data_IF_838761860919
#
_entry.id   IF_838761860919
#
_cell.length_a   1.000
_cell.length_b   1.000
_cell.length_c   1.000
_cell.angle_alpha   90.00
_cell.angle_beta   90.00
_cell.angle_gamma   90.00
#
_symmetry.space_group_name_H-M   'P 1'
#
loop_
_entity.id
_entity.type
_entity.pdbx_description
1 polymer ?
#
# COMPACT_ATOMS: atom_id res chain seq x y z
N UNK A 1 38.89 -35.18 -34.83
CA UNK A 1 38.38 -36.58 -35.91
C UNK A 1 37.08 -35.39 -36.03
N UNK A 2 36.51 -34.99 -37.17
CA UNK A 2 35.89 -35.54 -38.33
C UNK A 2 34.60 -36.48 -38.07
N UNK A 3 33.81 -35.30 -38.37
CA UNK A 3 32.42 -35.51 -39.39
C UNK A 3 31.72 -34.84 -39.05
N UNK A 4 30.60 -34.00 -39.44
CA UNK A 4 30.42 -33.52 -40.99
C UNK A 4 28.80 -33.70 -41.47
N UNK A 5 28.28 -32.77 -41.91
CA UNK A 5 26.99 -33.42 -42.51
C UNK A 5 25.62 -33.48 -42.88
N UNK A 6 24.60 -32.42 -43.20
CA UNK A 6 24.17 -31.85 -44.14
C UNK A 6 22.70 -31.46 -44.13
N UNK A 7 21.89 -30.34 -44.70
CA UNK A 7 20.86 -30.50 -45.82
C UNK A 7 19.86 -30.80 -45.59
N UNK A 8 18.64 -30.20 -45.88
CA UNK A 8 18.28 -29.28 -47.24
C UNK A 8 16.69 -29.00 -46.93
N UNK A 9 16.16 -27.77 -46.91
CA UNK A 9 15.99 -26.72 -48.39
C UNK A 9 14.79 -26.67 -48.79
N UNK A 10 14.40 -25.60 -49.73
CA UNK A 10 13.23 -25.09 -50.45
C UNK A 10 11.74 -24.77 -49.82
N UNK A 11 11.51 -23.90 -49.69
CA UNK A 11 10.79 -22.46 -50.78
C UNK A 11 9.54 -23.46 -51.73
N UNK A 12 8.61 -22.44 -51.69
CA UNK A 12 8.13 -21.90 -52.49
C UNK A 12 6.67 -21.06 -52.62
N UNK A 13 6.96 -19.84 -53.36
CA UNK A 13 6.31 -18.49 -53.34
C UNK A 13 5.10 -18.96 -54.71
N UNK A 14 3.91 -18.09 -54.52
CA UNK A 14 3.17 -17.63 -56.03
C UNK A 14 2.44 -16.46 -55.58
N UNK A 15 2.64 -15.51 -56.46
CA UNK A 15 2.09 -14.26 -56.49
C UNK A 15 1.02 -14.29 -58.07
N UNK A 16 0.41 -13.01 -58.10
CA UNK A 16 -0.44 -12.55 -59.33
C UNK A 16 -1.72 -12.12 -59.01
N UNK A 17 -2.78 -10.86 -59.14
CA UNK A 17 -2.31 -9.77 -60.15
C UNK A 17 -3.99 -9.71 -60.75
N UNK A 18 -4.09 -8.52 -60.76
CA UNK A 18 -5.04 -8.08 -62.06
C UNK A 18 -6.20 -7.12 -61.38
N UNK A 19 -6.47 -5.91 -62.27
CA UNK A 19 -7.69 -4.86 -62.34
C UNK A 19 -8.93 -5.16 -62.92
N UNK A 20 -10.15 -4.19 -62.43
CA UNK A 20 -11.06 -3.04 -63.40
C UNK A 20 -11.89 -3.99 -64.56
N UNK A 21 -12.81 -3.13 -65.03
CA UNK A 21 -14.00 -2.20 -64.03
C UNK A 21 -15.49 -2.40 -64.51
N UNK A 22 -16.40 -1.66 -64.16
CA UNK A 22 -17.62 -0.74 -64.62
C UNK A 22 -18.42 -0.51 -63.82
N UNK A 23 -19.11 0.29 -64.25
CA UNK A 23 -19.93 1.78 -63.66
C UNK A 23 -21.53 1.10 -63.11
N UNK A 24 -22.22 2.09 -62.11
CA UNK A 24 -23.51 2.89 -61.61
C UNK A 24 -24.83 2.09 -62.07
N UNK A 25 -25.61 2.65 -61.52
CA UNK A 25 -26.27 2.98 -59.97
C UNK A 25 -27.83 2.32 -59.54
N UNK A 26 -27.69 3.62 -58.78
CA UNK A 26 -29.15 3.16 -57.76
C UNK A 26 -29.92 2.41 -56.89
N UNK A 27 -30.40 3.25 -55.76
CA UNK A 27 -31.33 2.93 -54.93
C UNK A 27 -31.55 1.72 -53.90
N UNK A 28 -31.63 2.55 -52.95
CA UNK A 28 -32.33 2.47 -51.17
C UNK A 28 -33.28 1.52 -51.00
N UNK A 29 -32.60 0.78 -50.10
CA UNK A 29 -33.67 0.22 -49.56
C UNK A 29 -33.32 -0.44 -48.11
N UNK A 30 -34.05 0.29 -47.32
CA UNK A 30 -33.71 0.28 -45.82
C UNK A 30 -34.32 -1.51 -45.89
N UNK A 31 -33.05 -1.97 -44.68
CA UNK A 31 -33.52 -3.42 -43.96
C UNK A 31 -32.74 -3.00 -42.62
N UNK A 32 -33.54 -2.89 -41.57
CA UNK A 32 -33.40 -2.86 -40.37
C UNK A 32 -32.16 -4.57 -40.08
N UNK A 33 -31.26 -3.61 -39.30
CA UNK A 33 -30.50 -4.90 -38.92
C UNK A 33 -30.78 -4.88 -37.50
N UNK A 34 -31.69 -5.98 -36.60
CA UNK A 34 -31.39 -6.50 -35.95
C UNK A 34 -29.98 -6.96 -34.94
N UNK A 35 -29.28 -6.02 -34.68
CA UNK A 35 -28.30 -6.54 -34.30
C UNK A 35 -28.46 -7.32 -32.96
N UNK A 36 -28.47 -8.31 -33.14
CA UNK A 36 -28.74 -9.73 -32.41
C UNK A 36 -27.09 -9.07 -31.20
N UNK A 37 -27.73 -8.84 -30.83
CA UNK A 37 -26.54 -8.89 -28.76
C UNK A 37 -25.99 -10.31 -28.71
N UNK A 38 -25.28 -11.13 -29.45
CA UNK A 38 -24.97 -12.10 -29.14
C UNK A 38 -23.47 -11.77 -28.25
N UNK A 39 -23.51 -11.27 -27.05
CA UNK A 39 -22.87 -11.52 -26.09
C UNK A 39 -22.24 -12.81 -25.75
N UNK A 40 -21.80 -13.57 -26.57
CA UNK A 40 -21.21 -14.46 -26.12
C UNK A 40 -20.74 -15.41 -24.73
N UNK A 41 -21.38 -15.77 -23.97
CA UNK A 41 -20.95 -15.80 -22.82
C UNK A 41 -19.45 -17.17 -23.07
N UNK A 42 -18.51 -16.10 -22.90
CA UNK A 42 -17.52 -16.82 -21.96
C UNK A 42 -17.70 -17.87 -21.48
N UNK A 43 -17.65 -18.93 -21.46
CA UNK A 43 -17.43 -19.85 -20.13
C UNK A 43 -16.37 -19.60 -19.24
N UNK A 44 -16.74 -18.77 -18.21
CA UNK A 44 -15.93 -18.43 -17.42
C UNK A 44 -15.35 -18.75 -16.09
N UNK A 45 -14.18 -19.57 -15.96
CA UNK A 45 -13.36 -19.95 -14.92
C UNK A 45 -12.75 -18.84 -14.06
N UNK A 46 -13.42 -17.41 -14.54
CA UNK A 46 -13.24 -16.21 -13.58
C UNK A 46 -14.37 -16.08 -13.11
N UNK A 47 -13.92 -15.82 -11.13
CA UNK A 47 -14.75 -16.30 -10.28
C UNK A 47 -15.19 -14.59 -10.46
N UNK A 48 -16.56 -14.13 -10.46
CA UNK A 48 -17.32 -12.54 -10.32
C UNK A 48 -17.27 -11.96 -8.54
N UNK A 49 -17.14 -11.05 -8.39
CA UNK A 49 -16.83 -10.33 -7.26
C UNK A 49 -17.52 -9.70 -7.23
N UNK A 50 -18.18 -9.10 -8.50
CA UNK A 50 -18.52 -7.50 -8.43
C UNK A 50 -19.73 -7.43 -7.75
N UNK A 51 -20.69 -8.15 -6.68
CA UNK A 51 -21.56 -8.17 -6.22
C UNK A 51 -21.21 -7.97 -4.13
N UNK A 52 -19.57 -8.01 -4.46
CA UNK A 52 -19.58 -8.03 -3.05
C UNK A 52 -18.82 -6.50 -1.85
N UNK A 53 -19.67 -5.34 -3.19
CA UNK A 53 -19.64 -4.04 -2.45
C UNK A 53 -20.92 -4.08 -1.75
N UNK A 54 -20.43 -3.54 -0.63
CA UNK A 54 -21.66 -2.85 0.57
C UNK A 54 -21.99 -1.63 0.41
N UNK A 55 -23.05 -1.33 1.18
CA UNK A 55 -23.31 0.63 1.25
C UNK A 55 -22.48 1.13 1.90
N UNK A 56 -22.10 2.28 1.75
CA UNK A 56 -21.18 3.03 2.28
C UNK A 56 -22.32 3.91 3.10
N UNK A 57 -21.78 5.33 3.13
CA UNK A 57 -22.55 6.55 3.95
C UNK A 57 -23.00 7.15 2.60
N UNK A 58 -23.73 7.85 3.02
CA UNK A 58 -24.89 8.47 2.14
C UNK A 58 -24.26 10.47 1.60
N UNK A 59 -24.71 10.77 1.08
CA UNK A 59 -24.77 12.43 0.59
C UNK A 59 -24.52 12.80 1.63
N UNK A 60 -25.06 13.27 2.40
CA UNK A 60 -25.67 14.21 3.81
C UNK A 60 -24.90 13.51 4.93
N UNK A 61 -24.16 12.29 4.36
CA UNK A 61 -22.88 12.38 5.37
C UNK A 61 -21.55 12.61 4.84
N UNK A 62 -21.42 13.66 3.87
CA UNK A 62 -20.42 13.83 3.28
C UNK A 62 -19.03 14.66 4.03
N UNK A 63 -17.71 13.99 3.69
CA UNK A 63 -16.20 14.58 4.25
C UNK A 63 -15.89 15.30 3.72
N UNK A 64 -16.76 16.78 3.85
CA UNK A 64 -15.68 18.24 3.44
C UNK A 64 -14.81 18.87 4.41
N UNK A 65 -14.69 19.82 3.55
CA UNK A 65 -13.63 20.56 4.22
C UNK A 65 -13.71 21.47 5.27
N UNK A 66 -15.19 21.60 5.62
CA UNK A 66 -15.72 22.21 6.91
C UNK A 66 -16.06 21.52 7.83
N UNK A 67 -15.90 19.53 7.68
CA UNK A 67 -15.79 18.59 8.76
C UNK A 67 -14.30 18.28 9.14
N UNK A 68 -13.28 19.13 8.42
CA UNK A 68 -11.82 18.75 9.44
C UNK A 68 -12.27 19.32 10.61
N UNK A 69 -11.62 19.02 11.30
CA UNK A 69 -11.64 18.91 12.88
C UNK A 69 -9.86 20.03 13.02
N UNK A 70 -9.27 19.06 12.49
CA UNK A 70 -7.91 20.38 12.12
C UNK A 70 -7.26 20.26 10.94
N UNK A 71 -6.85 21.36 10.75
CA UNK A 71 -5.80 21.87 9.45
C UNK A 71 -4.62 21.28 9.73
N UNK A 72 -4.33 21.08 10.88
CA UNK A 72 -3.19 20.35 11.04
C UNK A 72 -3.32 18.23 10.78
N UNK A 73 -3.06 18.35 9.60
CA UNK A 73 -2.95 16.87 9.27
C UNK A 73 -2.74 15.74 9.90
N UNK A 74 -1.92 15.94 11.10
CA UNK A 74 -1.20 14.93 12.43
C UNK A 74 -2.19 15.15 12.95
N UNK A 75 -3.32 16.16 13.60
CA UNK A 75 -3.96 16.37 14.47
C UNK A 75 -5.37 15.88 13.90
N UNK A 76 -5.88 15.71 12.17
CA UNK A 76 -6.76 15.22 11.77
C UNK A 76 -6.55 13.65 11.55
N UNK A 77 -5.08 13.01 11.74
CA UNK A 77 -5.42 11.81 11.97
C UNK A 77 -5.24 11.25 13.14
N UNK A 78 -4.72 11.96 14.20
CA UNK A 78 -5.52 12.20 15.79
C UNK A 78 -6.83 11.75 16.21
N UNK A 79 -7.69 12.14 15.31
CA UNK A 79 -9.23 12.39 15.57
C UNK A 79 -9.51 11.01 14.86
N UNK A 80 -9.22 10.98 13.75
CA UNK A 80 -10.22 9.64 12.67
C UNK A 80 -9.52 8.18 13.70
N UNK A 81 -7.94 8.31 13.93
CA UNK A 81 -7.57 7.20 14.78
C UNK A 81 -8.71 6.96 15.95
N UNK A 82 -8.35 7.96 16.51
CA UNK A 82 -9.10 7.80 17.96
C UNK A 82 -10.66 7.20 17.47
N UNK A 83 -11.74 7.73 16.89
CA UNK A 83 -12.93 7.43 16.03
C UNK A 83 -12.26 5.61 15.98
N UNK A 84 -11.44 5.24 15.15
CA UNK A 84 -11.02 4.06 15.02
C UNK A 84 -10.86 2.80 16.04
N UNK A 85 -10.33 3.57 17.16
CA UNK A 85 -9.97 3.05 18.51
C UNK A 85 -11.00 2.55 19.33
N UNK A 86 -12.24 3.63 18.89
CA UNK A 86 -13.49 3.26 19.91
C UNK A 86 -14.40 2.39 19.29
N UNK A 87 -14.23 1.95 18.05
CA UNK A 87 -15.13 1.34 17.36
C UNK A 87 -14.99 -0.30 17.55
N UNK A 88 -15.63 -0.78 18.01
CA UNK A 88 -16.10 -2.06 18.72
C UNK A 88 -15.23 -3.46 17.45
N UNK A 89 -16.01 -3.04 15.92
CA UNK A 89 -15.50 -3.79 15.54
C UNK A 89 -13.84 -3.46 15.04
N UNK A 90 -13.56 -2.86 15.12
CA UNK A 90 -11.98 -2.55 14.66
C UNK A 90 -11.11 -3.09 15.64
N UNK A 91 -10.70 -4.62 15.51
CA UNK A 91 -9.41 -4.83 16.42
C UNK A 91 -7.79 -4.38 16.47
N UNK A 92 -7.49 -4.00 15.56
CA UNK A 92 -6.53 -3.78 15.50
C UNK A 92 -6.45 -1.97 14.79
N UNK A 93 -6.45 -0.73 15.83
CA UNK A 93 -6.61 0.30 14.67
C UNK A 93 -5.47 0.85 14.27
N UNK A 94 -4.58 0.27 14.93
CA UNK A 94 -3.10 0.40 14.84
C UNK A 94 -2.49 -0.34 13.39
N UNK A 95 -2.77 -1.01 13.16
CA UNK A 95 -2.75 -1.67 12.19
C UNK A 95 -2.70 -0.72 10.54
N UNK A 96 -1.80 -1.18 9.77
CA UNK A 96 -0.86 -0.45 8.61
C UNK A 96 -0.19 -1.06 7.73
N UNK A 97 -1.05 -0.99 6.18
CA UNK A 97 0.01 -1.50 5.60
C UNK A 97 1.12 -0.67 5.02
N UNK A 98 2.43 -1.28 4.91
CA UNK A 98 3.39 -0.39 4.52
C UNK A 98 4.21 -0.81 3.21
N UNK A 99 3.94 0.03 2.25
CA UNK A 99 4.90 -0.07 1.17
C UNK A 99 6.45 0.35 0.85
N UNK A 100 7.22 -0.11 0.68
CA UNK A 100 8.36 0.21 0.20
C UNK A 100 9.01 -0.10 -0.78
N UNK A 101 10.04 0.10 -1.59
CA UNK A 101 10.40 -0.32 -2.94
C UNK A 101 11.98 -0.66 -2.93
N UNK A 102 12.85 -1.28 -3.53
CA UNK A 102 13.90 -1.64 -3.88
C UNK A 102 14.60 -0.16 -4.84
N UNK A 103 15.54 0.17 -4.77
CA UNK A 103 16.14 0.88 -6.05
C UNK A 103 15.77 0.97 -7.62
N UNK A 104 15.48 -0.34 -8.03
CA UNK A 104 15.02 -0.84 -9.04
C UNK A 104 13.38 -0.04 -9.54
N UNK A 105 12.54 0.07 -7.84
CA UNK A 105 11.57 0.83 -8.10
C UNK A 105 10.27 -0.43 -7.93
N UNK A 106 10.62 -1.52 -7.87
CA UNK A 106 9.81 -2.97 -7.41
C UNK A 106 9.33 -2.50 -6.19
N UNK A 107 8.13 -2.83 -5.88
CA UNK A 107 7.59 -2.25 -4.73
C UNK A 107 7.61 -3.53 -3.93
N UNK A 108 7.26 -3.51 -2.83
CA UNK A 108 6.69 -4.79 -1.57
C UNK A 108 5.70 -4.23 -0.83
N UNK A 109 4.91 -4.80 0.02
CA UNK A 109 3.74 -4.47 0.93
C UNK A 109 3.95 -5.48 1.85
N UNK A 110 3.03 -4.97 2.89
CA UNK A 110 3.03 -6.00 4.54
C UNK A 110 2.41 -5.28 5.00
N UNK A 111 1.39 -6.18 6.24
CA UNK A 111 1.36 -4.88 7.50
C UNK A 111 1.83 -5.14 8.69
N UNK A 112 2.40 -4.27 9.19
CA UNK A 112 3.03 -3.44 10.79
C UNK A 112 2.03 -2.88 11.48
N UNK A 113 2.63 -2.59 13.03
CA UNK A 113 1.68 -1.69 13.80
C UNK A 113 2.83 -0.46 13.85
N UNK A 114 1.55 0.62 13.99
CA UNK A 114 2.09 1.68 13.59
C UNK A 114 2.13 1.81 15.72
N UNK A 115 3.31 2.00 16.41
CA UNK A 115 3.76 2.57 17.75
C UNK A 115 3.62 3.59 18.32
N UNK A 116 3.63 4.84 17.64
CA UNK A 116 3.81 6.01 17.91
C UNK A 116 3.66 7.24 16.72
N UNK A 117 3.02 8.08 16.98
CA UNK A 117 2.76 9.16 15.71
C UNK A 117 3.39 10.78 16.72
N UNK A 118 3.56 11.37 16.31
CA UNK A 118 3.78 12.56 16.62
C UNK A 118 3.79 13.49 15.49
N UNK A 119 4.26 15.15 15.81
CA UNK A 119 4.51 16.34 14.78
C UNK A 119 5.78 15.88 13.92
N UNK A 120 6.56 14.74 14.29
CA UNK A 120 7.59 14.15 13.67
C UNK A 120 7.52 13.39 12.37
N UNK A 121 6.13 12.62 12.56
CA UNK A 121 6.10 11.37 12.14
C UNK A 121 5.17 10.24 12.55
N UNK A 122 4.96 9.05 11.59
CA UNK A 122 5.00 7.96 12.08
C UNK A 122 6.18 6.39 12.51
N UNK A 123 5.56 6.22 13.85
CA UNK A 123 6.41 5.16 14.31
C UNK A 123 6.49 4.00 14.18
N UNK A 124 7.12 2.71 13.72
CA UNK A 124 7.24 1.93 13.94
C UNK A 124 8.49 0.60 14.05
N UNK A 125 8.49 -0.48 14.37
CA UNK A 125 9.46 -1.41 14.58
C UNK A 125 9.53 -2.44 13.50
N UNK A 126 10.51 -2.64 13.77
CA UNK A 126 10.96 -4.29 12.37
C UNK A 126 12.73 -4.60 12.49
N UNK A 127 12.84 -5.95 12.23
CA UNK A 127 13.98 -5.92 11.87
C UNK A 127 14.70 -5.58 10.49
N UNK A 128 15.59 -5.04 10.34
CA UNK A 128 16.82 -3.89 9.94
C UNK A 128 17.32 -5.07 8.90
N UNK A 129 17.68 -6.30 8.63
CA UNK A 129 17.92 -7.32 8.07
C UNK A 129 16.33 -7.66 7.14
N UNK A 130 15.18 -7.43 7.24
CA UNK A 130 13.85 -7.75 6.63
C UNK A 130 14.21 -7.39 5.41
N UNK A 131 13.55 -8.12 4.34
CA UNK A 131 13.23 -7.33 3.21
C UNK A 131 12.61 -5.87 3.20
N UNK A 132 11.86 -5.36 3.75
CA UNK A 132 11.35 -3.91 3.79
C UNK A 132 12.92 -3.56 4.84
N UNK A 133 13.32 -3.91 5.68
CA UNK A 133 14.66 -3.02 6.22
C UNK A 133 15.74 -2.99 5.15
N UNK A 134 16.28 -3.86 4.45
CA UNK A 134 17.39 -3.60 3.23
C UNK A 134 16.18 -2.19 2.01
N UNK A 135 15.02 -2.57 1.79
CA UNK A 135 14.71 -1.74 0.78
C UNK A 135 14.75 -0.58 1.39
N UNK A 136 13.98 -0.55 2.64
CA UNK A 136 14.10 1.32 3.56
C UNK A 136 15.45 1.92 3.67
N UNK A 137 16.69 0.80 3.65
CA UNK A 137 18.20 1.54 3.83
C UNK A 137 18.39 1.96 2.75
N UNK A 138 18.12 1.38 1.52
CA UNK A 138 18.41 1.19 -0.04
C UNK A 138 17.72 2.44 -0.30
N UNK A 139 16.29 2.77 -0.30
CA UNK A 139 15.58 3.86 -0.89
C UNK A 139 14.74 4.22 0.04
N UNK A 140 14.79 4.75 1.02
CA UNK A 140 14.34 5.83 1.92
C UNK A 140 13.00 6.63 1.88
N UNK A 141 12.01 5.71 1.11
CA UNK A 141 10.28 6.04 0.84
C UNK A 141 9.71 5.31 1.43
N UNK A 142 8.45 5.56 2.27
CA UNK A 142 6.97 4.49 2.34
C UNK A 142 6.05 4.80 1.74
N UNK A 143 4.91 4.34 1.48
CA UNK A 143 3.69 4.67 1.69
C UNK A 143 3.19 3.46 2.80
N UNK A 144 2.55 4.42 3.79
CA UNK A 144 1.73 3.59 4.61
C UNK A 144 -0.43 3.59 4.37
N UNK A 145 -0.93 2.81 4.57
CA UNK A 145 -2.19 2.96 4.59
C UNK A 145 -2.96 1.99 5.36
N UNK A 146 -3.95 3.38 6.07
CA UNK A 146 -4.76 2.89 6.94
C UNK A 146 -6.52 2.28 7.01
N UNK A 147 -6.80 1.19 6.70
CA UNK A 147 -7.97 1.42 6.43
C UNK A 147 -8.89 0.44 7.20
N UNK A 148 -10.10 1.27 7.58
CA UNK A 148 -11.16 0.89 8.98
C UNK A 148 -12.18 0.58 8.17
N UNK A 149 -12.13 -0.55 7.74
CA UNK A 149 -13.65 -1.09 7.08
C UNK A 149 -15.06 -0.83 7.68
N UNK A 150 -14.85 -0.90 8.52
CA UNK A 150 -16.13 -0.29 9.70
C UNK A 150 -16.90 1.04 9.52
N UNK A 151 -15.75 1.39 9.80
CA UNK A 151 -16.17 3.18 9.58
C UNK A 151 -16.22 3.53 8.07
N UNK A 152 -15.48 2.83 7.01
CA UNK A 152 -15.32 3.37 5.26
C UNK A 152 -14.41 4.16 5.24
N UNK A 153 -13.20 4.12 5.90
CA UNK A 153 -12.23 5.43 6.02
C UNK A 153 -11.09 4.73 5.97
N UNK A 154 -9.87 5.32 4.79
CA UNK A 154 -8.85 5.44 4.37
C UNK A 154 -8.04 6.43 4.95
N UNK A 155 -6.63 6.00 5.18
CA UNK A 155 -5.50 7.44 5.69
C UNK A 155 -4.60 6.79 4.28
N UNK A 156 -3.75 7.63 3.85
CA UNK A 156 -2.86 7.34 3.23
C UNK A 156 -1.95 7.99 3.54
N UNK A 157 -0.41 7.66 3.61
CA UNK A 157 0.37 8.74 5.07
C UNK A 157 1.74 8.34 3.25
N UNK A 158 2.27 9.40 2.94
CA UNK A 158 4.01 9.50 2.13
C UNK A 158 4.68 10.00 2.31
N UNK A 159 6.14 9.70 2.44
CA UNK A 159 7.06 10.44 3.51
C UNK A 159 8.29 9.45 3.47
N UNK A 160 9.37 10.10 3.80
CA UNK A 160 11.00 9.82 3.71
C UNK A 160 10.70 9.04 4.99
N UNK A 161 11.92 8.05 5.47
CA UNK A 161 12.16 7.04 6.21
C UNK A 161 13.33 7.04 6.98
N UNK A 162 13.63 7.44 8.65
CA UNK A 162 14.87 7.40 9.10
C UNK A 162 14.52 6.50 10.52
N UNK A 163 15.97 5.82 10.59
CA UNK A 163 16.17 5.01 11.61
C UNK A 163 15.76 6.28 13.12
N UNK A 164 15.10 5.36 14.35
CA UNK A 164 14.83 6.33 15.55
C UNK A 164 16.16 6.32 15.99
N UNK A 165 16.31 6.98 17.28
CA UNK A 165 17.89 6.35 18.07
C UNK A 165 18.32 4.87 18.65
N UNK A 166 18.92 4.75 18.25
CA UNK A 166 19.38 3.52 18.99
C UNK A 166 18.76 3.32 20.65
N UNK A 167 18.76 4.21 21.19
CA UNK A 167 18.49 4.44 22.65
C UNK A 167 16.85 3.88 22.91
N UNK A 168 15.87 4.90 21.94
CA UNK A 168 14.59 4.87 21.60
C UNK A 168 13.87 3.69 20.76
N UNK A 169 15.03 2.82 20.91
CA UNK A 169 14.27 1.41 19.95
C UNK A 169 14.60 0.94 21.09
N UNK A 170 15.80 0.63 21.88
CA UNK A 170 16.53 -0.06 23.29
C UNK A 170 15.37 0.29 24.12
N UNK A 171 15.02 1.47 24.68
CA UNK A 171 13.90 1.56 25.38
C UNK A 171 12.49 0.72 25.03
N UNK A 172 12.35 1.08 23.89
CA UNK A 172 10.83 -0.02 23.17
C UNK A 172 11.00 -0.85 23.10
N UNK A 173 11.66 -1.61 22.96
CA UNK A 173 12.16 -3.04 23.08
C UNK A 173 12.29 -3.64 24.59
N UNK A 174 12.63 -3.00 25.46
CA UNK A 174 12.86 -3.41 27.03
C UNK A 174 11.01 -3.40 27.22
N UNK A 175 10.60 -2.32 26.99
CA UNK A 175 8.99 -1.99 27.45
C UNK A 175 8.33 -3.23 26.72
N UNK A 176 9.12 -4.26 25.67
CA UNK A 176 7.85 -5.28 25.50
C UNK A 176 7.67 -6.05 26.35
N UNK A 177 6.47 -7.04 26.12
CA UNK A 177 6.94 -8.38 27.14
C UNK A 177 7.96 -9.46 26.68
N UNK A 178 8.57 -9.76 27.61
CA UNK A 178 9.81 -10.99 27.69
C UNK A 178 9.79 -11.74 25.96
N UNK A 179 8.18 -12.48 25.79
CA UNK A 179 7.70 -13.49 24.78
C UNK A 179 8.27 -12.76 23.54
N UNK A 180 7.68 -11.33 23.37
CA UNK A 180 7.96 -10.34 22.22
C UNK A 180 9.58 -10.02 22.08
N UNK A 181 10.42 -9.59 23.18
CA UNK A 181 11.61 -9.55 22.88
C UNK A 181 12.60 -11.08 22.50
N UNK A 182 12.29 -12.55 23.10
CA UNK A 182 12.71 -13.39 23.16
C UNK A 182 12.33 -13.26 21.34
N UNK A 183 11.46 -13.42 20.65
CA UNK A 183 10.72 -13.45 19.37
C UNK A 183 11.36 -12.88 18.98
N UNK A 184 11.68 -11.79 19.06
CA UNK A 184 12.93 -11.00 17.88
C UNK A 184 14.44 -11.57 17.96
N UNK A 185 14.86 -12.08 18.90
CA UNK A 185 16.07 -12.46 19.02
C UNK A 185 16.20 -13.82 18.18
N UNK A 186 14.61 -14.89 18.61
CA UNK A 186 14.60 -16.12 17.86
C UNK A 186 14.69 -15.81 16.11
N UNK A 187 13.61 -14.95 15.34
CA UNK A 187 13.74 -14.33 13.75
C UNK A 187 15.15 -13.81 13.14
N UNK A 188 15.53 -14.06 12.38
CA UNK A 188 16.03 -13.28 11.54
C UNK A 188 15.00 -13.20 10.28
N UNK A 189 14.12 -12.11 10.96
CA UNK A 189 12.64 -11.78 9.85
C UNK A 189 13.28 -12.00 8.04
N UNK A 190 12.26 -12.57 7.35
CA UNK A 190 12.62 -12.70 5.93
C UNK A 190 13.57 -13.69 5.62
N UNK A 191 14.67 -14.03 7.02
CA UNK A 191 15.49 -15.32 6.21
C UNK A 191 14.37 -16.76 5.83
N UNK A 192 15.49 -17.35 5.08
CA UNK A 192 14.82 -18.80 5.14
C UNK A 192 15.06 -19.64 6.37
N UNK A 193 14.08 -20.74 6.77
CA UNK A 193 14.01 -21.67 7.76
C UNK A 193 13.45 -23.25 7.51
N UNK A 194 14.01 -24.38 7.93
CA UNK A 194 13.77 -25.34 7.57
C UNK A 194 12.50 -25.80 7.77
N UNK A 195 11.94 -25.58 8.72
CA UNK A 195 10.54 -25.56 9.03
C UNK A 195 10.21 -25.04 10.83
N UNK A 196 8.82 -25.10 10.50
CA UNK A 196 8.06 -24.37 12.01
C UNK A 196 8.67 -25.08 13.53
N UNK A 197 9.58 -26.02 12.99
CA UNK A 197 9.74 -26.75 14.56
C UNK A 197 11.49 -26.19 15.02
N UNK A 198 11.94 -25.93 13.99
CA UNK A 198 13.18 -25.13 14.15
C UNK A 198 13.10 -23.57 14.69
N UNK A 199 12.20 -23.18 14.33
CA UNK A 199 11.73 -21.82 15.29
C UNK A 199 10.89 -21.80 16.81
N UNK A 200 10.27 -23.07 16.73
CA UNK A 200 10.07 -23.64 18.45
C UNK A 200 10.84 -23.62 18.84
N UNK A 201 11.82 -24.61 18.60
CA UNK A 201 12.99 -24.95 19.43
C UNK A 201 13.90 -23.97 19.74
N UNK A 202 14.29 -23.32 18.56
CA UNK A 202 15.15 -22.08 19.18
C UNK A 202 14.42 -21.19 20.22
N UNK A 203 13.07 -20.73 20.35
CA UNK A 203 12.41 -19.85 20.99
C UNK A 203 12.45 -20.79 22.68
N UNK A 204 12.12 -22.04 22.30
CA UNK A 204 12.88 -22.81 23.95
C UNK A 204 13.90 -22.46 24.52
N UNK A 205 14.79 -22.78 23.88
CA UNK A 205 16.06 -22.77 24.26
C UNK A 205 16.61 -21.27 24.69
N UNK A 206 16.64 -19.80 23.87
CA UNK A 206 16.12 -18.81 24.49
C UNK A 206 15.03 -18.08 25.58
N UNK A 207 14.16 -18.95 26.00
CA UNK A 207 13.53 -18.92 27.02
C UNK A 207 14.23 -19.14 28.31
N UNK A 208 14.91 -20.78 27.74
CA UNK A 208 15.38 -21.04 29.05
C UNK A 208 16.51 -19.81 29.62
N UNK A 209 17.50 -19.50 28.23
CA UNK A 209 18.78 -18.63 28.46
C UNK A 209 18.59 -17.11 29.11
N UNK A 210 17.47 -16.58 28.72
CA UNK A 210 17.04 -15.41 29.61
C UNK A 210 15.96 -15.50 30.16
N UNK A 211 15.80 -16.67 31.03
CA UNK A 211 14.91 -17.05 31.83
C UNK A 211 14.54 -15.69 33.32
N UNK A 212 16.45 -16.11 33.78
CA UNK A 212 16.36 -14.85 34.87
C UNK A 212 17.29 -13.71 34.50
N UNK A 213 17.64 -13.73 33.54
CA UNK A 213 18.54 -12.53 32.79
C UNK A 213 17.20 -11.75 31.61
N UNK A 214 18.02 -10.79 31.57
CA UNK A 214 17.68 -9.73 30.58
C UNK A 214 17.70 -10.01 28.91
N UNK A 215 16.84 -9.66 28.07
CA UNK A 215 17.04 -10.15 26.79
C UNK A 215 17.47 -8.87 26.04
N UNK A 216 19.03 -9.18 25.64
CA UNK A 216 19.39 -8.03 24.86
C UNK A 216 18.83 -7.61 23.39
N UNK A 217 18.57 -6.30 23.22
CA UNK A 217 18.48 -5.67 21.95
C UNK A 217 19.18 -6.03 20.97
N UNK A 218 18.87 -7.34 19.56
CA UNK A 218 19.36 -7.31 18.81
C UNK A 218 19.74 -5.90 18.00
N UNK A 219 21.71 -6.11 17.52
CA UNK A 219 21.57 -4.79 16.44
C UNK A 219 21.00 -4.59 15.09
N UNK A 220 20.31 -5.49 14.67
CA UNK A 220 19.56 -5.77 13.52
C UNK A 220 17.94 -5.40 13.86
N UNK A 221 17.39 -4.99 14.88
CA UNK A 221 16.30 -4.63 15.64
C UNK A 221 16.14 -3.02 16.01
N UNK A 222 14.86 -2.37 15.60
CA UNK A 222 14.62 -1.13 16.23
C UNK A 222 13.66 -0.73 15.43
N UNK A 223 13.49 0.86 15.17
CA UNK A 223 12.51 1.55 14.83
C UNK A 223 12.67 2.52 13.65
N UNK A 224 11.93 2.90 13.08
CA UNK A 224 11.63 3.44 11.84
C UNK A 224 10.84 4.34 12.33
N UNK A 225 10.87 5.73 11.36
CA UNK A 225 10.02 6.66 11.60
C UNK A 225 9.54 7.53 9.92
N UNK A 226 8.83 7.55 9.70
CA UNK A 226 8.31 8.23 8.24
C UNK A 226 7.84 9.37 8.58
N UNK A 227 8.30 10.11 8.20
CA UNK A 227 8.48 11.65 8.02
C UNK A 227 7.39 12.12 7.05
N UNK A 228 6.28 12.33 7.00
CA UNK A 228 5.27 12.93 5.83
C UNK A 228 5.26 13.99 5.31
N UNK A 229 5.36 13.57 4.49
CA UNK A 229 5.08 14.82 3.07
C UNK A 229 3.85 14.75 2.20
N UNK A 230 2.74 14.09 2.54
CA UNK A 230 1.81 13.91 2.15
C UNK A 230 1.07 13.19 2.97
N UNK A 231 -0.22 12.98 3.29
CA UNK A 231 -1.10 12.65 4.25
C UNK A 231 -3.23 12.58 3.41
N UNK A 232 -3.16 11.70 2.61
CA UNK A 232 -4.86 11.82 2.12
C UNK A 232 -5.68 10.99 3.23
N UNK A 233 -6.74 11.98 3.27
CA UNK A 233 -8.20 11.11 4.28
C UNK A 233 -8.95 10.62 3.22
N UNK A 234 -9.43 9.60 3.12
CA UNK A 234 -10.65 9.37 2.41
C UNK A 234 -11.49 8.91 3.08
N UNK A 235 -12.83 9.13 2.66
CA UNK A 235 -13.94 8.51 3.07
C UNK A 235 -14.86 8.18 2.20
N UNK A 236 -15.58 6.77 1.95
CA UNK A 236 -16.24 6.32 1.40
C UNK A 236 -17.54 6.29 1.61
N UNK A 237 -18.38 6.69 0.02
CA UNK A 237 -19.43 6.99 0.07
C UNK A 237 -20.46 6.23 -1.35
N UNK A 238 -21.47 6.03 -1.09
CA UNK A 238 -22.71 4.86 -1.45
C UNK A 238 -22.63 5.36 -3.29
N UNK A 239 -22.49 6.28 -3.34
CA UNK A 239 -22.86 7.18 -4.97
C UNK A 239 -21.36 6.89 -5.58
N UNK A 240 -19.93 6.08 -5.16
CA UNK A 240 -19.18 6.78 -5.69
C UNK A 240 -18.72 7.29 -5.74
N UNK A 241 -18.80 8.89 -5.30
CA UNK A 241 -18.84 10.19 -5.14
C UNK A 241 -17.31 10.37 -3.72
N UNK A 242 -16.70 9.95 -3.59
CA UNK A 242 -15.70 9.24 -2.61
C UNK A 242 -14.78 10.51 -2.01
N UNK A 243 -15.09 11.30 -0.60
CA UNK A 243 -14.31 12.08 -0.42
C UNK A 243 -13.19 11.96 -0.28
N UNK A 244 -12.16 12.75 -0.87
CA UNK A 244 -10.36 12.75 -0.69
C UNK A 244 -9.73 13.94 -0.34
N UNK A 245 -9.20 14.54 0.70
CA UNK A 245 -8.69 15.86 0.83
C UNK A 245 -7.65 15.42 1.05
N UNK A 246 -6.44 15.68 0.18
CA UNK A 246 -4.77 15.49 0.36
C UNK A 246 -4.59 16.60 1.27
N UNK A 247 -3.60 16.56 2.00
CA UNK A 247 -2.90 17.42 2.68
C UNK A 247 -1.21 16.92 1.78
N UNK A 248 -0.43 18.32 2.04
CA UNK A 248 0.82 18.02 1.38
C UNK A 248 1.88 19.44 1.66
N UNK A 249 2.82 19.18 1.71
CA UNK A 249 4.05 20.43 1.52
C UNK A 249 4.60 20.57 0.17
N UNK A 250 4.56 21.94 0.55
CA UNK A 250 5.17 22.65 -0.62
C UNK A 250 6.95 22.05 -1.02
N UNK A 251 7.08 22.29 -2.18
CA UNK A 251 8.69 22.20 -2.13
C UNK A 251 8.68 24.23 -2.36
N UNK A 252 10.28 24.14 -1.95
CA UNK A 252 10.56 25.45 -1.91
C UNK A 252 11.00 26.12 -3.58
N UNK A 253 10.07 26.84 -3.13
CA UNK A 253 9.83 27.82 -4.42
C UNK A 253 8.54 27.55 -5.07
N UNK A 254 7.89 26.72 -4.31
CA UNK A 254 6.09 26.02 -5.34
C UNK A 254 5.47 27.57 -4.37
N UNK A 255 4.59 28.25 -5.48
CA UNK A 255 3.68 29.06 -5.51
C UNK A 255 2.34 28.17 -4.92
N UNK A 256 1.05 28.50 -4.22
CA UNK A 256 -0.32 27.87 -3.57
C UNK A 256 -0.76 27.44 -5.38
N UNK A 257 -1.19 26.52 -5.59
CA UNK A 257 -2.57 26.22 -6.74
C UNK A 257 -3.39 26.79 -6.29
N UNK A 258 -4.29 26.80 -7.47
CA UNK A 258 -5.38 27.22 -8.36
C UNK A 258 -6.89 26.48 -6.77
N UNK A 259 -6.47 25.39 -6.38
CA UNK A 259 -7.68 24.97 -5.53
C UNK A 259 -7.12 24.29 -4.13
N UNK A 260 -5.72 24.84 -4.40
CA UNK A 260 -5.06 24.88 -2.52
C UNK A 260 -5.28 25.75 -1.48
N UNK A 261 -5.24 25.09 -0.61
CA UNK A 261 -5.99 25.66 1.08
C UNK A 261 -4.57 25.65 1.80
N UNK A 262 -4.17 27.08 2.50
CA UNK A 262 -3.14 27.04 3.65
C UNK A 262 -3.99 26.42 4.67
N UNK A 263 -2.78 25.19 5.30
CA UNK A 263 -2.90 24.56 6.23
C UNK A 263 -1.84 25.14 7.79
N UNK A 264 -2.25 24.71 8.71
CA UNK A 264 -1.38 24.51 9.66
C UNK A 264 0.35 24.12 9.55
N UNK A 265 1.18 24.81 9.93
CA UNK A 265 2.18 23.58 9.83
C UNK A 265 3.43 24.18 8.33
N UNK A 266 2.95 24.84 7.52
CA UNK A 266 3.52 25.06 6.74
C UNK A 266 3.03 24.01 5.49
N UNK A 267 1.82 23.30 6.20
CA UNK A 267 0.79 22.72 4.92
C UNK A 267 0.02 22.82 4.05
N UNK A 268 -0.41 22.39 2.67
CA UNK A 268 -1.54 23.22 1.85
C UNK A 268 -2.56 21.52 1.59
N UNK A 269 -3.70 21.50 1.54
CA UNK A 269 -4.82 20.71 1.19
C UNK A 269 -5.58 21.19 0.35
N UNK A 270 -6.08 20.21 -0.63
CA UNK A 270 -6.69 20.17 -1.69
C UNK A 270 -7.71 19.01 -1.83
N UNK A 271 -8.67 18.91 -1.84
CA UNK A 271 -9.69 18.20 -2.51
C UNK A 271 -9.56 17.44 -3.82
N UNK A 272 -9.63 15.98 -4.09
CA UNK A 272 -9.00 15.41 -5.36
C UNK A 272 -10.16 14.74 -5.67
N UNK A 273 -10.57 14.06 -7.01
CA UNK A 273 -11.36 13.57 -7.63
C UNK A 273 -11.59 11.93 -7.25
N UNK A 274 -12.43 11.46 -6.92
CA UNK A 274 -12.43 9.36 -6.43
C UNK A 274 -12.00 9.12 -7.36
#
# INVERSE_FOLDING_TARGET
MRRILSTNLLRRFILFDRNLPFSSPLSAVKQGAFVLNLCRKASSDSMDLSHMRKKYKGDEECFEENHLVSVDPIKQFGNWFDDATKCSEIGEANAMCIATANKDGRPSARMVLLKGYSNDGFTFYTNYESRKGVELESNPYACLVFYWEPLNRQIRIEGSVERIPAQASCEYFHSRPKSSQIGAVVSRQSSPVPNRDYLRQKNVELQEKYKDTEVPMPEYWGGYMVRPYSIEFWQGQTNRLHDRIVFSKLKDGETLGEFQHEAEGGWVYQRLSP
#
